data_IF_484376818791
#
_entry.id   IF_484376818791
#
_cell.length_a   1.000
_cell.length_b   1.000
_cell.length_c   1.000
_cell.angle_alpha   90.00
_cell.angle_beta   90.00
_cell.angle_gamma   90.00
#
_symmetry.space_group_name_H-M   'P 1'
#
loop_
_entity.id
_entity.type
_entity.pdbx_description
1 polymer ?
#
# COMPACT_ATOMS: atom_id res chain seq x y z
N UNK A 1 12.31 -0.10 -24.12
CA UNK A 1 10.86 -0.17 -22.74
C UNK A 1 10.14 -1.00 -23.54
N UNK A 2 10.39 -2.25 -23.76
CA UNK A 2 9.59 -3.18 -24.44
C UNK A 2 9.47 -4.41 -23.11
N UNK A 3 10.20 -4.73 -22.46
CA UNK A 3 9.58 -5.75 -21.47
C UNK A 3 8.27 -5.84 -20.54
N UNK A 4 7.54 -5.07 -20.97
CA UNK A 4 6.17 -5.04 -20.26
C UNK A 4 4.76 -5.49 -21.12
N UNK A 5 5.21 -5.63 -22.80
CA UNK A 5 4.08 -5.65 -23.25
C UNK A 5 3.94 -7.15 -24.09
N UNK A 6 5.17 -7.31 -24.38
CA UNK A 6 5.20 -8.91 -25.48
C UNK A 6 4.06 -10.02 -24.88
N UNK A 7 3.92 -10.90 -25.96
CA UNK A 7 2.49 -11.86 -25.80
C UNK A 7 3.36 -12.76 -24.86
N UNK A 8 4.79 -12.95 -24.44
CA UNK A 8 4.83 -13.61 -23.15
C UNK A 8 4.76 -13.59 -21.94
N UNK A 9 4.72 -12.09 -21.79
CA UNK A 9 4.44 -11.17 -20.49
C UNK A 9 2.45 -11.25 -20.08
N UNK A 10 1.86 -12.36 -20.92
CA UNK A 10 0.52 -12.40 -20.66
C UNK A 10 0.04 -13.10 -19.41
N UNK A 11 0.92 -14.23 -19.15
CA UNK A 11 0.53 -15.30 -17.96
C UNK A 11 1.20 -14.31 -16.93
N UNK A 12 1.73 -13.38 -16.60
CA UNK A 12 1.77 -12.37 -15.54
C UNK A 12 1.11 -11.61 -15.10
N UNK A 13 0.13 -10.89 -15.98
CA UNK A 13 -1.23 -9.77 -15.82
C UNK A 13 -1.66 -10.34 -14.68
N UNK A 14 -2.11 -11.61 -14.09
CA UNK A 14 -2.97 -11.79 -12.78
C UNK A 14 -2.21 -11.79 -12.13
N UNK A 15 -0.65 -12.17 -11.86
CA UNK A 15 0.00 -12.11 -10.35
C UNK A 15 0.30 -10.38 -10.25
N UNK A 16 0.74 -9.61 -11.36
CA UNK A 16 0.38 -8.06 -11.07
C UNK A 16 -0.61 -7.24 -10.76
N UNK A 17 -1.91 -7.78 -11.50
CA UNK A 17 -3.09 -7.38 -10.73
C UNK A 17 -3.10 -7.30 -9.29
N UNK A 18 -3.18 -9.07 -8.82
CA UNK A 18 -3.07 -9.58 -7.79
C UNK A 18 -2.48 -9.08 -6.55
N UNK A 19 -1.17 -8.64 -7.01
CA UNK A 19 0.19 -7.55 -5.87
C UNK A 19 -0.56 -6.54 -6.12
N UNK A 20 -1.11 -6.01 -6.73
CA UNK A 20 -1.89 -4.01 -6.12
C UNK A 20 -2.26 -4.10 -5.13
N UNK A 21 -2.99 -4.50 -4.38
CA UNK A 21 -3.54 -3.83 -3.38
C UNK A 21 -2.41 -5.11 -2.28
N UNK A 22 -1.17 -5.27 -2.22
CA UNK A 22 -0.12 -5.46 -1.46
C UNK A 22 0.51 -3.60 -0.82
N UNK A 23 0.29 -3.26 -1.91
CA UNK A 23 1.02 -1.46 -2.02
C UNK A 23 0.54 -1.21 -0.56
N UNK A 24 -0.90 -0.83 -0.67
CA UNK A 24 -1.88 -0.33 0.78
C UNK A 24 -1.58 -0.71 2.13
N UNK A 25 -1.96 -2.29 1.99
CA UNK A 25 -1.24 -3.33 3.22
C UNK A 25 0.05 -3.24 3.87
N UNK A 26 1.33 -2.94 2.73
CA UNK A 26 2.14 -2.97 3.11
C UNK A 26 2.59 -1.68 4.07
N UNK A 27 1.95 -0.58 3.06
CA UNK A 27 2.23 0.82 4.26
C UNK A 27 0.90 0.55 5.38
N UNK A 28 0.54 0.26 5.81
CA UNK A 28 -0.33 0.17 6.27
C UNK A 28 0.21 -1.00 7.87
N UNK A 29 0.81 -1.95 7.53
CA UNK A 29 1.83 -3.08 8.04
C UNK A 29 3.10 -2.05 8.65
N UNK A 30 3.64 -1.25 7.70
CA UNK A 30 4.75 -0.36 8.19
C UNK A 30 4.09 0.68 9.00
N UNK A 31 3.02 1.49 8.47
CA UNK A 31 2.77 2.46 9.69
C UNK A 31 2.62 1.97 11.12
N UNK A 32 2.20 0.38 10.90
CA UNK A 32 1.65 0.26 12.65
C UNK A 32 2.42 0.02 13.20
N UNK A 33 4.01 -0.89 12.52
CA UNK A 33 5.30 -0.74 13.13
C UNK A 33 5.70 0.27 13.59
N UNK A 34 6.05 1.19 12.94
CA UNK A 34 6.79 2.42 13.03
C UNK A 34 5.87 2.92 14.32
N UNK A 35 5.01 3.01 14.68
CA UNK A 35 4.18 3.37 15.79
C UNK A 35 4.34 2.65 17.14
N UNK A 36 4.49 1.11 16.82
CA UNK A 36 4.85 0.25 17.78
C UNK A 36 6.44 0.46 18.30
N UNK A 37 7.68 0.94 17.59
CA UNK A 37 8.60 1.15 17.83
C UNK A 37 8.71 2.78 18.19
N UNK A 38 7.73 3.92 18.36
CA UNK A 38 7.57 5.19 18.74
C UNK A 38 7.05 5.10 20.37
N UNK A 39 6.28 3.65 20.78
CA UNK A 39 6.05 3.24 21.85
C UNK A 39 7.13 2.20 22.36
N UNK A 40 8.00 2.19 22.01
CA UNK A 40 9.21 1.69 22.69
C UNK A 40 8.99 0.20 22.50
N UNK A 41 7.98 -0.31 21.32
CA UNK A 41 7.49 -1.68 21.85
C UNK A 41 8.32 -2.58 20.89
N UNK A 42 9.48 -2.32 20.59
CA UNK A 42 10.01 -3.11 19.58
C UNK A 42 10.03 -4.21 19.13
N UNK A 43 10.24 -5.30 20.50
CA UNK A 43 10.08 -5.94 20.42
C UNK A 43 8.55 -7.44 20.09
N UNK A 44 7.49 -6.80 20.39
CA UNK A 44 6.44 -6.76 19.80
C UNK A 44 6.89 -6.80 17.62
N UNK A 45 7.35 -5.75 17.45
CA UNK A 45 7.50 -5.66 16.22
C UNK A 45 8.11 -6.60 15.13
N UNK A 46 9.15 -7.19 16.12
CA UNK A 46 9.99 -8.48 16.04
C UNK A 46 9.05 -9.72 15.92
N UNK A 47 8.40 -10.40 17.03
CA UNK A 47 7.40 -11.15 17.82
C UNK A 47 6.65 -11.31 15.88
N UNK A 48 6.20 -10.18 15.44
CA UNK A 48 4.68 -10.01 14.37
C UNK A 48 5.47 -10.49 13.21
N UNK A 49 6.90 -9.90 12.89
CA UNK A 49 7.58 -10.05 11.72
C UNK A 49 8.01 -12.00 11.74
N UNK A 50 8.95 -12.00 12.93
CA UNK A 50 9.14 -13.52 12.70
C UNK A 50 7.65 -14.50 12.51
N UNK A 51 6.79 -14.22 13.44
CA UNK A 51 5.82 -14.92 13.00
C UNK A 51 4.89 -15.11 11.15
N UNK A 52 5.23 -13.62 10.75
CA UNK A 52 5.04 -13.46 9.56
C UNK A 52 5.97 -14.80 8.16
N UNK A 53 7.00 -14.12 8.81
CA UNK A 53 8.92 -14.90 7.98
C UNK A 53 7.73 -16.20 8.46
N UNK A 54 7.31 -17.15 9.41
CA UNK A 54 7.13 -18.43 9.39
C UNK A 54 5.81 -18.68 8.84
N UNK A 55 5.05 -17.70 8.92
CA UNK A 55 3.96 -17.90 8.20
C UNK A 55 3.83 -18.26 6.73
N UNK A 56 4.78 -17.43 6.55
CA UNK A 56 4.33 -16.76 4.57
C UNK A 56 4.85 -18.62 3.53
N UNK A 57 5.96 -18.85 3.80
CA UNK A 57 6.05 -20.55 3.59
C UNK A 57 5.20 -21.18 3.69
N UNK A 58 4.53 -21.50 4.62
CA UNK A 58 3.72 -22.26 4.79
C UNK A 58 2.18 -21.85 4.28
N UNK A 59 1.62 -21.11 3.95
CA UNK A 59 0.95 -20.03 3.09
C UNK A 59 1.00 -20.50 1.51
N UNK A 60 2.62 -20.11 1.25
CA UNK A 60 2.76 -20.33 -0.11
C UNK A 60 2.57 -21.55 -0.48
N UNK A 61 3.33 -22.29 -0.29
CA UNK A 61 3.65 -24.14 -0.67
C UNK A 61 2.58 -24.10 -0.91
N UNK A 62 1.34 -24.77 -0.50
CA UNK A 62 0.10 -25.52 -0.44
C UNK A 62 -0.56 -24.26 -1.55
N UNK A 63 -0.42 -23.36 -1.36
CA UNK A 63 -0.89 -22.53 -2.27
C UNK A 63 -0.75 -22.38 -4.08
N UNK A 64 0.84 -22.26 -3.86
CA UNK A 64 1.40 -22.50 -5.87
C UNK A 64 1.30 -23.59 -5.82
N UNK A 65 1.53 -24.91 -5.21
CA UNK A 65 0.82 -26.59 -5.65
C UNK A 65 -0.76 -26.17 -6.34
N UNK A 66 -1.49 -25.61 -5.56
CA UNK A 66 -2.73 -25.34 -6.49
C UNK A 66 -2.79 -24.83 -7.12
N UNK A 67 -2.20 -23.87 -7.46
CA UNK A 67 -2.01 -22.73 -8.73
C UNK A 67 -1.63 -23.26 -9.86
N UNK A 68 -0.79 -23.99 -10.05
CA UNK A 68 0.25 -24.80 -10.44
C UNK A 68 -0.99 -25.77 -11.22
N UNK A 69 -2.09 -26.09 -10.62
CA UNK A 69 -3.54 -26.83 -11.37
C UNK A 69 -4.14 -26.41 -12.18
N UNK A 70 -4.23 -24.49 -11.99
CA UNK A 70 -5.13 -23.74 -12.39
C UNK A 70 -4.73 -23.29 -13.69
N UNK A 71 -3.72 -23.53 -14.18
CA UNK A 71 -3.02 -23.48 -14.86
C UNK A 71 -1.76 -22.38 -15.50
N UNK A 72 -1.68 -21.65 -16.62
CA UNK A 72 -0.43 -20.77 -16.39
C UNK A 72 -0.70 -19.32 -15.81
N UNK A 73 0.25 -19.09 -14.86
CA UNK A 73 -0.01 -17.68 -13.89
C UNK A 73 -0.54 -17.99 -12.95
N UNK A 74 -1.54 -19.04 -12.68
CA UNK A 74 -1.92 -18.74 -10.73
C UNK A 74 -1.22 -19.41 -9.79
N UNK A 75 0.01 -19.97 -10.47
CA UNK A 75 1.28 -20.32 -9.14
C UNK A 75 1.56 -18.78 -8.42
N UNK A 76 1.53 -18.11 -9.51
CA UNK A 76 1.97 -16.54 -9.35
C UNK A 76 0.41 -15.38 -8.29
N UNK A 77 -0.42 -16.14 -8.98
CA UNK A 77 -1.40 -15.19 -8.43
C UNK A 77 -1.64 -15.74 -6.76
N UNK A 78 -1.90 -17.30 -6.94
CA UNK A 78 -1.55 -17.69 -5.33
C UNK A 78 -0.79 -17.41 -4.40
N UNK A 79 0.83 -17.50 -4.76
CA UNK A 79 1.78 -16.58 -4.02
C UNK A 79 1.26 -15.08 -3.79
N UNK A 80 0.67 -14.40 -4.95
CA UNK A 80 0.33 -12.93 -4.41
C UNK A 80 -0.70 -12.93 -3.29
N UNK A 81 -2.11 -13.83 -3.37
CA UNK A 81 -2.49 -13.74 -2.97
C UNK A 81 -1.72 -14.09 -0.65
N UNK A 82 -1.40 -15.14 -1.15
CA UNK A 82 -0.56 -15.64 0.31
C UNK A 82 0.09 -14.57 0.76
N UNK A 83 0.73 -13.69 0.35
CA UNK A 83 1.53 -12.43 -0.20
C UNK A 83 0.56 -11.71 1.19
N UNK A 84 -0.71 -11.11 0.07
CA UNK A 84 -1.58 -10.30 0.31
C UNK A 84 -2.36 -10.86 2.42
N UNK A 85 -2.53 -11.63 1.94
CA UNK A 85 -2.96 -12.53 3.39
C UNK A 85 -2.04 -12.19 4.81
N UNK A 86 -0.87 -12.75 4.33
CA UNK A 86 0.74 -12.26 5.48
C UNK A 86 0.14 -11.45 5.95
N UNK A 87 0.59 -9.99 4.77
CA UNK A 87 0.76 -8.32 5.05
C UNK A 87 -0.27 -7.96 5.68
N UNK A 88 -1.73 -8.57 5.22
CA UNK A 88 -3.34 -7.86 5.95
C UNK A 88 -3.08 -8.44 7.57
N UNK A 89 -2.18 -9.59 7.62
CA UNK A 89 -2.77 -10.30 9.03
C UNK A 89 -1.84 -9.46 9.73
N UNK A 90 -0.45 -9.31 9.58
CA UNK A 90 0.25 -7.92 10.02
C UNK A 90 0.14 -6.69 10.53
N UNK A 91 -0.55 -6.46 9.57
CA UNK A 91 -1.25 -5.12 9.29
C UNK A 91 -2.45 -5.40 10.24
N UNK A 92 -3.30 -6.38 10.29
CA UNK A 92 -4.12 -6.29 11.30
C UNK A 92 -3.89 -6.46 12.91
N UNK A 93 -3.32 -7.54 13.26
CA UNK A 93 -2.30 -7.41 14.45
C UNK A 93 -1.37 -6.27 15.14
N UNK A 94 -0.86 -5.28 14.21
CA UNK A 94 -0.10 -4.15 14.50
C UNK A 94 -1.88 -3.19 15.08
N UNK A 95 -2.61 -3.08 13.88
CA UNK A 95 -3.61 -2.11 14.99
C UNK A 95 -4.27 -3.04 15.89
N UNK A 96 -4.88 -3.66 15.78
CA UNK A 96 -5.03 -4.48 17.08
C UNK A 96 -4.37 -4.53 18.62
N UNK A 97 -3.42 -4.70 18.73
CA UNK A 97 -2.43 -4.42 19.65
C UNK A 97 -2.12 -3.00 19.68
N UNK A 98 -1.92 -2.05 18.83
CA UNK A 98 -1.75 -0.78 18.79
C UNK A 98 -3.48 -0.14 19.10
N UNK A 99 -4.26 0.12 19.44
CA UNK A 99 -5.90 -0.21 19.63
C UNK A 99 -6.26 0.75 19.35
N UNK A 100 -7.17 1.56 20.20
CA UNK A 100 -7.52 2.94 20.15
C UNK A 100 -6.50 4.05 20.14
N UNK A 101 -5.13 3.70 20.26
CA UNK A 101 -4.13 4.69 20.33
C UNK A 101 -3.71 4.93 18.66
N UNK A 102 -4.13 3.97 18.17
CA UNK A 102 -3.69 3.67 16.00
C UNK A 102 -4.76 4.65 15.55
N UNK A 103 -6.13 4.59 16.23
CA UNK A 103 -7.39 4.42 15.17
C UNK A 103 -7.73 5.72 15.62
N UNK A 104 -7.36 6.73 14.92
CA UNK A 104 -7.92 7.55 15.27
C UNK A 104 -9.13 8.75 14.14
N UNK A 105 -10.48 8.91 14.88
CA UNK A 105 -11.12 9.24 13.58
C UNK A 105 -10.99 9.96 12.35
N UNK A 106 -9.42 10.69 12.56
CA UNK A 106 -8.49 11.52 11.65
C UNK A 106 -8.18 10.34 10.79
N UNK A 107 -7.76 9.30 10.99
CA UNK A 107 -6.97 8.55 10.15
C UNK A 107 -8.15 7.76 9.16
N UNK A 108 -9.52 7.09 10.08
CA UNK A 108 -10.73 6.67 9.51
C UNK A 108 -10.87 7.59 8.19
N UNK A 109 -11.20 9.32 8.62
CA UNK A 109 -11.24 10.30 7.38
C UNK A 109 -10.58 10.10 6.33
N UNK A 110 -9.43 10.07 6.05
CA UNK A 110 -7.93 10.08 5.17
C UNK A 110 -8.43 8.78 4.28
N UNK A 111 -8.09 7.77 5.64
CA UNK A 111 -8.45 6.09 4.44
C UNK A 111 -10.36 6.34 3.67
N UNK A 112 -11.39 6.66 4.16
CA UNK A 112 -12.38 6.69 3.49
C UNK A 112 -12.29 7.94 2.24
N UNK A 113 -11.82 8.71 2.56
CA UNK A 113 -11.36 9.56 1.51
C UNK A 113 -10.61 9.55 0.19
N UNK A 114 -8.98 8.72 0.70
CA UNK A 114 -8.82 8.34 -0.47
C UNK A 114 -9.36 6.89 -1.53
N UNK A 115 -10.30 5.77 -0.29
CA UNK A 115 -10.77 4.92 -1.34
C UNK A 115 -11.67 5.59 -1.90
N UNK A 116 -12.78 6.55 -1.67
CA UNK A 116 -13.08 7.77 -2.07
C UNK A 116 -12.73 8.26 -3.82
N UNK A 117 -11.49 8.73 -3.62
CA UNK A 117 -10.89 9.05 -4.50
C UNK A 117 -10.68 7.90 -5.59
N UNK A 118 -9.86 6.53 -5.14
CA UNK A 118 -9.87 5.55 -6.33
C UNK A 118 -11.16 4.94 -6.27
N UNK A 119 -12.03 4.93 -6.01
CA UNK A 119 -13.40 4.46 -6.43
C UNK A 119 -13.80 5.78 -7.48
N UNK A 120 -13.66 7.04 -7.05
CA UNK A 120 -14.28 7.52 -8.55
C UNK A 120 -13.10 8.14 -9.60
N UNK A 121 -12.01 7.74 -9.41
CA UNK A 121 -10.68 7.38 -10.78
C UNK A 121 -11.16 5.98 -11.52
N UNK A 122 -11.71 5.04 -10.81
CA UNK A 122 -11.28 4.21 -11.10
C UNK A 122 -12.97 3.53 -12.06
N UNK A 123 -13.88 4.01 -11.24
CA UNK A 123 -15.11 4.69 -11.98
C UNK A 123 -15.08 5.24 -13.12
N UNK A 124 -14.18 6.85 -13.32
CA UNK A 124 -13.83 7.40 -14.49
C UNK A 124 -13.08 6.59 -15.63
N UNK A 125 -11.95 5.72 -14.88
CA UNK A 125 -11.20 5.01 -15.56
C UNK A 125 -12.04 3.35 -16.75
N UNK A 126 -13.17 3.33 -16.26
CA UNK A 126 -14.32 2.46 -17.08
C UNK A 126 -15.24 3.27 -17.77
N UNK A 127 -15.54 4.30 -17.38
CA UNK A 127 -16.03 5.13 -18.53
C UNK A 127 -15.58 5.85 -19.46
N UNK A 128 -14.27 6.15 -19.78
CA UNK A 128 -13.51 6.56 -20.72
C UNK A 128 -13.11 6.02 -21.95
N UNK A 129 -13.62 5.91 -23.26
CA UNK A 129 -13.30 5.59 -24.67
C UNK A 129 -11.74 5.22 -24.72
N UNK A 130 -11.00 4.43 -25.26
CA UNK A 130 -9.58 4.04 -25.65
C UNK A 130 -8.62 4.78 -25.99
N UNK A 131 -8.16 6.06 -25.47
CA UNK A 131 -7.30 6.76 -25.74
C UNK A 131 -5.78 6.53 -24.92
N UNK A 132 -5.39 5.24 -25.29
CA UNK A 132 -4.57 4.58 -24.88
C UNK A 132 -3.30 5.43 -24.49
N UNK A 133 -2.58 6.48 -25.08
CA UNK A 133 -1.81 6.86 -24.66
C UNK A 133 -1.87 8.19 -23.48
N UNK A 134 -2.73 9.29 -23.45
CA UNK A 134 -2.75 10.34 -22.93
C UNK A 134 -3.90 9.84 -21.79
N UNK A 135 -4.17 8.54 -21.23
CA UNK A 135 -5.26 8.06 -19.98
C UNK A 135 -4.75 7.80 -19.19
N UNK A 136 -3.09 7.36 -18.75
CA UNK A 136 -2.45 7.28 -17.63
C UNK A 136 -1.97 8.62 -16.93
N UNK A 137 -1.34 9.53 -18.13
CA UNK A 137 -0.77 10.75 -17.19
C UNK A 137 -1.89 11.59 -16.41
N UNK A 138 -3.29 11.60 -17.73
CA UNK A 138 -4.67 12.02 -17.26
C UNK A 138 -5.40 11.42 -15.48
N UNK A 139 -4.97 10.11 -15.65
CA UNK A 139 -5.68 9.55 -14.36
C UNK A 139 -4.80 9.78 -13.21
N UNK A 140 -3.22 10.16 -13.26
CA UNK A 140 -2.38 10.21 -12.29
C UNK A 140 -2.77 11.94 -11.66
N UNK A 141 -2.83 12.83 -13.22
CA UNK A 141 -2.86 13.89 -12.90
C UNK A 141 -4.58 14.64 -11.85
N UNK A 142 -6.09 13.91 -12.16
CA UNK A 142 -6.87 13.62 -11.69
C UNK A 142 -6.90 13.00 -10.45
N UNK A 143 -6.42 12.21 -10.13
CA UNK A 143 -5.57 11.55 -8.84
C UNK A 143 -4.94 12.79 -8.02
N UNK A 144 -4.49 12.97 -8.17
CA UNK A 144 -3.66 14.43 -7.38
C UNK A 144 -4.44 15.72 -7.27
N UNK A 145 -5.04 15.62 -8.15
CA UNK A 145 -5.58 17.05 -8.05
C UNK A 145 -6.75 17.04 -7.37
N UNK A 146 -7.73 15.37 -7.39
CA UNK A 146 -8.52 15.17 -6.34
C UNK A 146 -8.26 15.26 -4.60
N UNK A 147 -7.41 14.41 -4.66
CA UNK A 147 -6.15 14.06 -3.52
C UNK A 147 -5.67 15.79 -2.97
N UNK A 148 -5.52 16.01 -3.29
CA UNK A 148 -5.39 17.85 -3.08
C UNK A 148 -6.74 18.71 -2.94
N UNK A 149 -7.59 18.21 -4.00
CA UNK A 149 -9.27 19.09 -3.37
C UNK A 149 -9.85 18.75 -2.15
N UNK A 150 -9.85 17.34 -1.93
CA UNK A 150 -10.50 16.62 -1.13
C UNK A 150 -9.30 17.05 0.22
N UNK A 151 -7.99 17.61 0.56
CA UNK A 151 -7.74 17.69 1.50
C UNK A 151 -7.28 15.88 2.05
N UNK A 152 -7.46 15.34 0.91
CA UNK A 152 -6.57 14.19 1.50
C UNK A 152 -5.10 13.88 1.94
N UNK A 153 -4.61 14.32 0.99
CA UNK A 153 -2.92 14.76 1.73
C UNK A 153 -2.58 16.15 2.70
N UNK A 154 -2.62 16.02 3.66
CA UNK A 154 -2.16 17.02 4.75
C UNK A 154 -1.32 17.90 4.08
N UNK A 155 -1.52 18.91 3.19
CA UNK A 155 -0.44 19.94 2.65
C UNK A 155 0.12 20.61 3.20
N UNK A 156 -0.58 21.21 4.65
CA UNK A 156 -0.59 21.90 5.34
C UNK A 156 0.88 21.08 6.40
N UNK A 157 0.66 20.42 6.81
CA UNK A 157 1.44 19.74 8.14
C UNK A 157 2.40 18.42 7.40
N UNK A 158 2.27 18.96 5.94
CA UNK A 158 4.08 18.73 4.82
C UNK A 158 4.47 19.98 5.04
N UNK A 159 4.22 21.50 4.87
CA UNK A 159 4.58 22.60 4.80
C UNK A 159 4.91 23.18 6.16
N UNK A 160 4.50 22.74 7.29
CA UNK A 160 5.09 22.97 8.26
C UNK A 160 6.16 21.96 9.30
N UNK A 161 6.53 20.84 8.73
CA UNK A 161 7.28 19.81 8.81
C UNK A 161 8.34 20.61 8.42
N UNK A 162 8.60 21.09 6.46
CA UNK A 162 9.67 21.24 5.99
C UNK A 162 9.81 22.37 6.48
N UNK A 163 9.13 23.55 6.91
CA UNK A 163 9.38 25.00 7.51
C UNK A 163 10.42 24.69 8.60
N UNK A 164 10.01 23.92 9.77
CA UNK A 164 10.24 23.60 11.22
C UNK A 164 11.68 22.80 10.68
N UNK A 165 12.11 21.64 9.86
CA UNK A 165 13.56 21.03 9.44
C UNK A 165 14.20 22.14 8.82
N UNK A 166 14.00 22.88 7.96
CA UNK A 166 14.73 24.59 7.89
C UNK A 166 14.87 25.04 8.91
N UNK A 167 13.99 25.47 9.86
CA UNK A 167 14.29 26.45 10.59
C UNK A 167 15.19 26.11 11.75
N UNK A 168 15.12 24.49 11.90
CA UNK A 168 15.83 23.91 12.87
C UNK A 168 17.44 23.80 12.21
N UNK A 169 17.84 23.49 11.02
CA UNK A 169 19.57 23.33 10.32
C UNK A 169 19.29 25.18 10.18
N UNK A 170 18.98 25.96 10.58
CA UNK A 170 19.49 27.70 10.27
C UNK A 170 20.33 28.05 12.05
N UNK A 171 19.13 27.37 12.94
CA UNK A 171 19.82 27.48 14.65
C UNK A 171 20.65 26.91 14.72
N UNK A 172 20.70 25.62 14.14
CA UNK A 172 22.00 24.68 14.41
C UNK A 172 23.42 25.46 13.71
N UNK A 173 23.47 26.64 12.73
CA UNK A 173 24.52 27.10 12.16
C UNK A 173 25.46 28.64 12.95
N UNK A 174 24.21 29.05 14.12
CA UNK A 174 24.49 29.80 14.33
C UNK A 174 25.16 29.82 15.94
N UNK A 175 25.37 28.70 16.33
CA UNK A 175 26.48 28.32 17.47
C UNK A 175 27.63 27.83 16.86
#
# INVERSE_FOLDING_TARGET
MVLTSGKDYSPAAPSLLMLAPQFPLTYLATFGALHLILLNRIYTVIKINLAALIISPFLNAPLIMLGQHWGPGWAGGLAAFASICTEGANAAISFYILGAAAVDRRFWAIMGKTAAICALVTGLHVLLPSWQAWRIPLEVALYLLLAVLLNALPVGDIRRMAMEAVNSRRGKKAT
#
